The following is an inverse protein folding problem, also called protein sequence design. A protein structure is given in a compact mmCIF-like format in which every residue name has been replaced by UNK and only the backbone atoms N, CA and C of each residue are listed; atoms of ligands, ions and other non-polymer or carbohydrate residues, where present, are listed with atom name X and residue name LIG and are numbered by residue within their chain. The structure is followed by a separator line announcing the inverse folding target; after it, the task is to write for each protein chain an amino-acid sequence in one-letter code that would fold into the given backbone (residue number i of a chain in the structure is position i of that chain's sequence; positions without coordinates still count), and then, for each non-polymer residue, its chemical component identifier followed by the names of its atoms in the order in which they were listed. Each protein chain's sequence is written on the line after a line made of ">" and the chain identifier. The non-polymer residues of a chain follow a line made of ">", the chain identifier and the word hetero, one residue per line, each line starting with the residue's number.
data_IF_488678547219
#
_entry.id   IF_488678547219
#
_cell.length_a   1.000
_cell.length_b   1.000
_cell.length_c   1.000
_cell.angle_alpha   90.00
_cell.angle_beta   90.00
_cell.angle_gamma   90.00
#
_symmetry.space_group_name_H-M   'P 1'
#
loop_
_entity.id
_entity.type
_entity.pdbx_description
1 polymer ?
#
# COMPACT_ATOMS: atom_id res chain seq x y z
N UNK A 1 23.17 23.43 31.75
CA UNK A 1 21.87 22.56 31.51
C UNK A 1 20.79 22.16 30.80
N UNK A 2 20.33 23.97 30.04
CA UNK A 2 19.32 23.75 29.04
C UNK A 2 20.02 23.62 27.78
N UNK A 3 21.39 24.14 27.13
CA UNK A 3 21.75 23.43 25.68
C UNK A 3 21.86 21.85 25.36
N UNK A 4 22.09 20.94 26.48
CA UNK A 4 22.04 19.48 26.41
C UNK A 4 20.52 18.82 26.29
N UNK A 5 19.51 19.62 26.62
CA UNK A 5 17.88 19.44 27.19
C UNK A 5 17.54 19.40 25.15
N UNK A 6 17.87 20.83 24.88
CA UNK A 6 17.73 21.41 23.41
C UNK A 6 18.32 20.37 22.56
N UNK A 7 19.24 19.60 22.69
CA UNK A 7 19.77 19.13 21.79
C UNK A 7 18.98 17.57 21.96
N UNK A 8 19.13 17.22 22.72
CA UNK A 8 18.15 15.92 22.78
C UNK A 8 16.80 15.62 22.05
N UNK A 9 16.18 17.20 22.67
CA UNK A 9 14.94 16.91 21.94
C UNK A 9 14.96 17.23 20.20
N UNK A 10 15.89 18.22 19.86
CA UNK A 10 16.29 18.20 18.28
C UNK A 10 16.59 16.68 17.85
N UNK A 11 17.27 15.90 18.26
CA UNK A 11 17.64 14.58 17.98
C UNK A 11 16.53 13.92 18.05
N UNK A 12 15.46 13.90 19.00
CA UNK A 12 14.17 13.07 19.26
C UNK A 12 13.72 13.33 18.01
N UNK A 13 13.34 14.82 17.85
CA UNK A 13 12.68 14.98 16.42
C UNK A 13 13.17 14.50 14.79
N UNK A 14 14.22 14.50 15.15
CA UNK A 14 14.74 14.03 13.64
C UNK A 14 14.82 12.74 13.68
N UNK A 15 14.73 11.82 14.38
CA UNK A 15 14.67 10.53 14.72
C UNK A 15 13.42 10.23 14.70
N UNK A 16 11.88 10.80 15.13
CA UNK A 16 10.54 10.69 14.43
C UNK A 16 10.58 11.37 13.32
N UNK A 17 10.82 12.13 12.49
CA UNK A 17 10.56 12.26 11.38
C UNK A 17 11.06 10.85 10.26
N UNK A 18 12.60 10.99 10.58
CA UNK A 18 12.99 9.56 9.88
C UNK A 18 12.14 8.66 9.73
N UNK A 19 11.97 8.07 10.83
CA UNK A 19 10.74 6.65 10.83
C UNK A 19 9.75 7.06 10.24
N UNK A 20 8.95 8.39 10.27
CA UNK A 20 7.59 8.63 9.24
C UNK A 20 8.12 9.01 7.89
N UNK A 21 9.14 9.09 7.79
CA UNK A 21 9.44 8.86 6.36
C UNK A 21 9.78 7.34 5.90
N UNK A 22 10.20 6.38 6.58
CA UNK A 22 11.03 5.27 6.32
C UNK A 22 9.64 4.20 6.26
N UNK A 23 8.28 5.14 7.16
CA UNK A 23 7.20 3.74 7.24
C UNK A 23 6.29 4.65 5.94
N UNK A 24 6.41 5.06 5.30
CA UNK A 24 5.46 6.09 4.58
C UNK A 24 6.05 5.57 2.95
N UNK A 25 7.50 5.54 3.32
CA UNK A 25 8.17 4.85 2.12
C UNK A 25 8.02 2.99 1.16
N UNK A 26 7.93 2.45 3.07
CA UNK A 26 7.72 1.22 2.74
C UNK A 26 6.35 0.80 2.42
N UNK A 27 5.13 1.68 2.97
CA UNK A 27 3.91 1.86 2.61
C UNK A 27 3.40 1.99 1.10
N UNK A 28 4.18 3.05 0.61
CA UNK A 28 4.11 3.16 -1.05
C UNK A 28 4.59 1.74 -1.67
N UNK A 29 5.70 1.14 -1.42
CA UNK A 29 6.37 0.32 -2.16
C UNK A 29 5.64 -0.78 -1.46
N UNK A 30 4.88 -1.35 -0.41
CA UNK A 30 4.37 -2.44 -0.62
C UNK A 30 3.25 -2.22 -1.42
N UNK A 31 2.37 -1.04 -1.32
CA UNK A 31 0.95 -0.63 -2.69
C UNK A 31 1.48 -0.49 -3.80
N UNK A 32 2.47 -0.55 -4.26
CA UNK A 32 2.61 -0.51 -5.84
C UNK A 32 3.53 -2.16 -5.97
N UNK A 33 3.99 -2.79 -5.58
CA UNK A 33 4.27 -3.76 -5.57
C UNK A 33 3.14 -5.38 -5.27
N UNK A 34 2.09 -4.61 -4.70
CA UNK A 34 0.94 -5.29 -4.50
C UNK A 34 0.34 -5.23 -6.08
N UNK A 35 0.38 -4.19 -6.28
CA UNK A 35 -0.33 -3.67 -8.40
C UNK A 35 0.60 -4.39 -8.81
N UNK A 36 1.89 -4.62 -9.21
CA UNK A 36 2.28 -5.09 -10.04
C UNK A 36 2.42 -6.53 -10.54
N UNK A 37 2.36 -7.41 -9.17
CA UNK A 37 2.40 -8.75 -9.20
C UNK A 37 1.16 -8.68 -9.20
N UNK A 38 0.07 -8.64 -8.76
CA UNK A 38 -1.15 -8.62 -8.77
C UNK A 38 -2.15 -9.86 -10.01
N UNK A 39 -1.09 -9.50 -11.20
CA UNK A 39 -1.95 -10.17 -12.53
C UNK A 39 -1.61 -11.68 -12.34
N UNK A 40 -0.65 -12.38 -11.22
CA UNK A 40 -0.36 -13.42 -11.31
C UNK A 40 -1.43 -14.02 -10.12
N UNK A 41 -2.20 -15.26 -10.54
CA UNK A 41 -2.62 -15.57 -9.34
C UNK A 41 -2.36 -17.00 -8.89
N UNK A 42 -1.89 -17.49 -7.63
CA UNK A 42 -1.66 -18.79 -6.99
C UNK A 42 -2.83 -19.58 -6.68
N UNK A 43 -2.63 -20.62 -6.38
CA UNK A 43 -3.47 -20.99 -5.44
C UNK A 43 -3.38 -21.90 -4.00
N UNK A 44 -4.15 -21.71 -3.12
CA UNK A 44 -3.97 -21.89 -1.90
C UNK A 44 -4.30 -23.19 -1.33
N UNK A 45 -3.72 -24.14 -0.97
CA UNK A 45 -4.60 -25.24 -0.57
C UNK A 45 -5.47 -25.17 0.73
N UNK A 46 -6.85 -25.25 0.77
CA UNK A 46 -7.57 -25.23 2.12
C UNK A 46 -7.68 -26.54 2.55
N UNK A 47 -7.29 -26.81 3.96
CA UNK A 47 -7.61 -28.43 4.34
C UNK A 47 -8.96 -28.55 4.55
N UNK A 48 -10.21 -27.90 3.99
CA UNK A 48 -11.36 -28.11 4.26
C UNK A 48 -12.76 -27.91 3.01
N UNK A 49 -11.67 -28.01 1.87
CA UNK A 49 -12.56 -27.99 0.51
C UNK A 49 -11.27 -28.78 -0.32
N UNK A 50 -12.45 -29.50 -1.04
CA UNK A 50 -11.99 -30.00 -2.38
C UNK A 50 -11.13 -29.10 -3.66
N UNK A 51 -11.49 -28.31 -3.55
CA UNK A 51 -11.09 -27.14 -4.80
C UNK A 51 -9.92 -26.31 -4.25
N UNK A 52 -8.84 -25.91 -4.85
CA UNK A 52 -8.32 -24.77 -4.06
C UNK A 52 -8.97 -23.65 -4.34
N UNK A 53 -7.96 -22.89 -3.04
CA UNK A 53 -8.91 -21.03 -3.36
C UNK A 53 -7.83 -20.54 -4.29
N UNK A 54 -8.33 -19.72 -5.06
CA UNK A 54 -7.57 -18.72 -6.62
C UNK A 54 -7.13 -17.90 -5.97
N UNK A 55 -5.91 -17.34 -5.40
CA UNK A 55 -5.87 -15.54 -5.28
C UNK A 55 -5.12 -15.03 -6.02
N UNK A 56 -5.23 -13.50 -6.16
CA UNK A 56 -3.47 -12.85 -7.05
C UNK A 56 -2.74 -12.52 -5.72
N UNK A 57 -1.50 -12.98 -6.18
CA UNK A 57 -0.31 -12.42 -5.89
C UNK A 57 -0.67 -11.34 -4.82
N UNK A 58 -0.95 -10.20 -5.46
CA UNK A 58 -1.20 -8.80 -5.09
C UNK A 58 -1.46 -8.71 -3.04
N UNK A 59 -2.34 -10.00 -2.86
CA UNK A 59 -2.87 -10.30 -1.73
C UNK A 59 -1.90 -10.58 -0.50
N UNK A 60 -0.62 -10.71 -1.42
CA UNK A 60 0.63 -11.39 -0.41
C UNK A 60 0.75 -10.04 0.64
N UNK A 61 1.19 -9.21 -0.12
CA UNK A 61 2.00 -8.46 1.00
C UNK A 61 0.81 -7.18 1.31
N UNK A 62 -0.41 -6.77 1.04
CA UNK A 62 -1.69 -6.41 1.83
C UNK A 62 -1.35 -6.28 3.46
N UNK A 63 -1.15 -7.39 3.79
CA UNK A 63 -1.75 -6.97 5.50
C UNK A 63 -0.41 -6.13 6.31
N UNK A 64 0.61 -5.98 5.35
CA UNK A 64 1.76 -5.06 5.70
C UNK A 64 1.62 -3.93 5.41
N UNK A 65 1.17 -3.73 4.47
CA UNK A 65 0.51 -2.40 3.93
C UNK A 65 -0.49 -1.47 5.18
N UNK A 66 -1.61 -2.54 5.63
CA UNK A 66 -2.39 -2.40 6.56
C UNK A 66 -1.78 -2.34 8.33
N UNK A 67 -0.91 -2.88 8.28
CA UNK A 67 -0.18 -2.43 9.73
C UNK A 67 0.72 -1.71 9.85
N UNK A 68 1.48 -1.52 8.42
CA UNK A 68 2.05 0.33 8.23
C UNK A 68 0.94 1.09 8.92
N UNK A 69 -0.01 1.57 7.83
CA UNK A 69 -1.04 2.62 8.24
C UNK A 69 -1.61 2.76 9.53
N UNK A 70 -1.71 1.17 10.41
CA UNK A 70 -2.58 1.39 11.45
C UNK A 70 -0.84 2.15 12.71
N UNK A 71 0.64 1.94 12.66
CA UNK A 71 1.28 2.26 13.14
C UNK A 71 1.79 3.95 12.89
N UNK A 72 1.12 3.94 11.38
CA UNK A 72 1.64 5.41 11.24
C UNK A 72 0.44 6.45 12.04
N UNK A 73 -0.76 6.11 12.02
CA UNK A 73 -1.82 6.62 12.61
C UNK A 73 -1.72 6.32 13.91
N UNK A 74 -1.10 5.50 14.54
CA UNK A 74 -1.15 5.52 16.24
C UNK A 74 -0.06 6.63 16.37
N UNK A 75 1.08 6.72 15.97
CA UNK A 75 2.61 7.21 16.30
C UNK A 75 2.67 8.65 16.11
N UNK A 76 1.68 8.92 14.51
CA UNK A 76 1.77 10.25 14.24
C UNK A 76 0.69 10.70 13.58
N UNK A 77 -0.57 10.19 14.18
CA UNK A 77 -1.92 10.65 13.79
C UNK A 77 -2.62 10.74 12.65
N UNK A 78 -4.16 10.20 12.80
CA UNK A 78 -4.67 9.95 11.06
C UNK A 78 -4.27 10.91 10.31
N UNK A 79 -4.62 11.94 10.27
CA UNK A 79 -4.33 13.65 8.86
C UNK A 79 -2.36 12.92 8.45
N UNK A 80 -1.50 12.60 9.17
CA UNK A 80 -0.60 12.77 8.62
C UNK A 80 -0.51 11.15 7.61
N UNK A 81 -0.93 10.18 8.78
CA UNK A 81 -1.71 8.91 7.85
C UNK A 81 -2.13 9.12 6.42
N UNK A 82 -2.81 9.84 6.27
CA UNK A 82 -3.77 10.01 5.27
C UNK A 82 -3.30 11.02 4.12
N UNK A 83 -2.00 11.63 4.47
CA UNK A 83 -1.25 12.10 3.24
C UNK A 83 -0.08 11.36 2.82
N UNK A 84 0.17 10.23 3.88
CA UNK A 84 0.83 9.19 3.14
C UNK A 84 0.20 8.19 2.20
N UNK A 85 -0.94 7.72 2.62
CA UNK A 85 -1.91 7.42 1.84
C UNK A 85 -2.04 7.92 0.26
N UNK A 86 -2.67 8.98 0.75
CA UNK A 86 -3.06 9.79 -0.86
C UNK A 86 -1.99 9.99 -1.89
N UNK A 87 -0.69 10.01 -1.39
CA UNK A 87 0.62 9.93 -1.80
C UNK A 87 1.03 8.68 -2.48
N UNK A 88 0.81 7.44 -2.08
CA UNK A 88 1.01 6.26 -2.21
C UNK A 88 -0.03 5.96 -3.36
N UNK A 89 -1.07 6.55 -3.25
CA UNK A 89 -2.35 6.57 -4.64
C UNK A 89 -1.77 6.90 -5.58
N UNK A 90 -1.51 8.63 -5.37
CA UNK A 90 -0.81 9.50 -7.01
C UNK A 90 0.45 9.00 -7.06
N UNK A 91 1.59 7.99 -6.78
CA UNK A 91 2.71 6.85 -6.72
C UNK A 91 2.02 6.11 -7.99
N UNK A 92 1.12 5.39 -7.60
CA UNK A 92 0.29 4.72 -8.35
C UNK A 92 -0.16 4.99 -9.83
N UNK A 93 -0.87 5.93 -9.60
CA UNK A 93 -1.11 6.59 -11.08
C UNK A 93 -0.25 6.94 -12.03
N UNK A 94 0.72 7.50 -11.30
CA UNK A 94 1.81 8.16 -11.98
C UNK A 94 2.83 6.58 -12.36
N UNK A 95 3.22 5.62 -12.14
CA UNK A 95 3.23 4.30 -11.94
C UNK A 95 2.99 3.61 -13.11
N UNK A 96 1.26 3.52 -13.36
CA UNK A 96 0.39 3.19 -14.10
C UNK A 96 0.81 4.06 -15.70
N UNK A 97 0.89 5.53 -15.52
CA UNK A 97 1.47 6.21 -16.90
C UNK A 97 2.56 5.81 -17.29
N UNK A 98 3.77 5.76 -16.38
CA UNK A 98 5.19 5.01 -17.00
C UNK A 98 5.17 3.79 -17.76
N UNK A 99 4.58 2.78 -17.30
CA UNK A 99 4.60 1.08 -17.58
C UNK A 99 3.67 1.38 -18.97
N UNK A 100 2.71 2.56 -19.50
CA UNK A 100 1.53 2.73 -19.99
C UNK A 100 2.50 3.41 -21.31
N UNK A 101 3.47 4.31 -21.22
CA UNK A 101 4.59 5.07 -21.54
C UNK A 101 5.57 3.88 -22.09
N UNK A 102 6.16 3.33 -21.53
CA UNK A 102 7.10 2.61 -22.13
C UNK A 102 6.94 1.29 -22.42
N UNK A 103 5.56 1.05 -22.60
CA UNK A 103 4.78 0.05 -23.63
C UNK A 103 4.53 0.25 -24.89
N UNK A 104 4.72 1.95 -25.36
CA UNK A 104 4.58 2.37 -26.61
C UNK A 104 5.62 2.30 -27.24
N UNK A 105 6.86 1.59 -26.68
CA UNK A 105 8.23 1.72 -27.63
C UNK A 105 8.23 0.21 -27.48
N UNK A 106 8.89 -0.58 -28.87
CA UNK A 106 8.67 -1.84 -29.65
C UNK A 106 10.06 -2.66 -28.77
N UNK A 107 10.07 -3.63 -28.53
CA UNK A 107 11.49 -4.08 -27.86
C UNK A 107 12.11 -4.27 -29.01
N UNK A 108 13.36 -4.10 -28.97
CA UNK A 108 14.59 -4.78 -29.98
C UNK A 108 14.66 -5.95 -30.25
N UNK A 109 15.24 -6.78 -30.86
CA UNK A 109 15.57 -8.31 -31.07
C UNK A 109 16.54 -8.45 -30.27
N UNK A 110 17.08 -8.07 -29.11
CA UNK A 110 18.36 -8.57 -28.53
C UNK A 110 17.50 -8.19 -26.55
N UNK A 111 16.40 -7.87 -27.01
CA UNK A 111 15.84 -7.39 -25.81
C UNK A 111 15.49 -8.65 -24.75
N UNK A 112 15.68 -8.93 -23.22
CA UNK A 112 14.97 -10.43 -22.65
C UNK A 112 13.56 -10.38 -22.84
N UNK A 113 12.99 -9.10 -22.42
CA UNK A 113 11.18 -9.06 -22.59
C UNK A 113 10.63 -8.66 -24.32
N UNK A 114 10.27 -9.22 -25.28
CA UNK A 114 9.44 -9.20 -25.86
C UNK A 114 8.57 -8.18 -25.90
N UNK A 115 7.90 -7.10 -26.92
CA UNK A 115 6.86 -6.62 -26.70
C UNK A 115 5.34 -6.90 -25.96
N UNK A 116 5.40 -8.40 -26.82
CA UNK A 116 4.41 -9.18 -26.11
C UNK A 116 4.35 -9.74 -24.63
N UNK A 117 5.87 -9.73 -24.52
CA UNK A 117 5.70 -10.48 -22.56
C UNK A 117 5.31 -9.24 -22.17
N UNK A 118 5.91 -8.08 -22.39
CA UNK A 118 5.76 -7.00 -21.60
C UNK A 118 4.02 -6.60 -21.26
N UNK A 119 3.23 -6.66 -22.80
CA UNK A 119 2.05 -6.42 -22.38
C UNK A 119 1.21 -7.10 -22.31
N UNK A 120 1.25 -8.71 -22.21
CA UNK A 120 0.65 -9.64 -21.17
C UNK A 120 1.12 -9.72 -19.75
N UNK A 121 1.92 -9.17 -19.23
CA UNK A 121 2.03 -8.53 -17.65
C UNK A 121 1.48 -7.58 -17.40
N UNK A 122 1.50 -6.60 -17.68
CA UNK A 122 1.04 -5.32 -17.74
C UNK A 122 0.60 -4.40 -18.56
N UNK A 123 -0.28 -4.90 -19.37
CA UNK A 123 -0.82 -4.42 -20.34
C UNK A 123 -2.06 -4.25 -19.74
N UNK A 124 -2.98 -4.42 -19.21
CA UNK A 124 -4.00 -4.69 -18.22
C UNK A 124 -3.73 -3.93 -16.69
N UNK A 125 -2.72 -3.57 -16.38
CA UNK A 125 -1.90 -2.70 -14.63
C UNK A 125 -2.88 -1.77 -14.70
N UNK A 126 -3.40 -1.24 -15.89
CA UNK A 126 -4.66 0.41 -15.19
C UNK A 126 -5.31 -0.45 -14.67
N UNK A 127 -6.29 -1.76 -15.30
CA UNK A 127 -7.28 -1.80 -14.39
C UNK A 127 -7.19 -2.54 -13.49
N UNK A 128 -6.38 -3.07 -12.63
CA UNK A 128 -6.02 -3.76 -11.90
C UNK A 128 -5.28 -2.80 -10.56
N UNK A 129 -4.81 -1.59 -10.93
CA UNK A 129 -4.64 -0.69 -10.08
C UNK A 129 -5.74 0.08 -10.11
N UNK A 130 -6.39 0.57 -10.88
CA UNK A 130 -7.81 1.09 -10.67
C UNK A 130 -8.67 0.84 -9.63
N UNK A 131 -9.03 -0.93 -9.85
CA UNK A 131 -10.08 -1.44 -9.08
C UNK A 131 -9.11 -1.99 -7.63
N UNK A 132 -8.06 -1.88 -7.71
CA UNK A 132 -7.35 -1.73 -6.11
C UNK A 132 -7.19 -0.63 -5.22
N UNK A 133 -7.51 0.38 -6.08
CA UNK A 133 -7.27 1.92 -5.66
C UNK A 133 -8.86 2.39 -5.31
N UNK A 134 -9.95 1.64 -5.81
CA UNK A 134 -11.30 1.75 -5.60
C UNK A 134 -11.84 0.19 -3.95
N UNK A 135 -11.20 -0.54 -4.38
CA UNK A 135 -11.33 -1.50 -2.96
C UNK A 135 -10.70 -1.22 -1.83
N UNK A 136 -9.34 -0.54 -1.77
CA UNK A 136 -9.12 0.29 -0.98
C UNK A 136 -9.39 1.08 -0.10
N UNK A 137 -9.67 2.63 -1.22
CA UNK A 137 -10.55 3.55 -0.39
C UNK A 137 -11.65 3.13 0.19
N UNK A 138 -12.48 1.92 -0.47
CA UNK A 138 -13.91 1.82 0.36
C UNK A 138 -13.54 0.67 1.02
N UNK A 139 -12.40 -0.19 1.66
CA UNK A 139 -12.08 -0.47 2.92
C UNK A 139 -11.79 0.31 3.99
N UNK A 140 -10.96 1.55 3.65
CA UNK A 140 -10.49 2.34 4.33
C UNK A 140 -11.70 3.06 5.00
N UNK A 141 -12.84 3.57 4.32
CA UNK A 141 -14.15 4.16 4.30
C UNK A 141 -15.00 3.36 5.80
N UNK A 142 -14.71 2.03 5.07
CA UNK A 142 -15.63 0.51 6.04
C UNK A 142 -14.76 0.67 7.32
N UNK A 143 -13.86 1.12 7.18
CA UNK A 143 -12.81 0.78 8.76
C UNK A 143 -13.25 1.98 9.95
N UNK A 144 -13.27 3.39 9.21
CA UNK A 144 -13.42 4.34 9.71
C UNK A 144 -15.15 4.60 10.23
N UNK A 145 -16.14 3.63 9.51
CA UNK A 145 -17.51 3.59 10.35
C UNK A 145 -17.29 3.06 10.90
N UNK A 146 -16.85 1.27 10.66
CA UNK A 146 -16.96 0.17 11.78
C UNK A 146 -15.78 0.95 13.36
N UNK A 147 -14.90 1.43 13.22
CA UNK A 147 -14.59 2.19 14.57
C UNK A 147 -15.13 3.55 15.25
N UNK A 148 -15.76 3.89 14.53
CA UNK A 148 -16.71 5.34 15.22
C UNK A 148 -18.37 4.57 15.38
N UNK A 149 -18.67 3.01 14.77
CA UNK A 149 -19.98 2.74 15.32
C UNK A 149 -19.44 2.04 16.58
N UNK A 150 -18.10 0.92 16.93
CA UNK A 150 -17.50 0.39 17.97
C UNK A 150 -17.68 1.15 19.22
N UNK A 151 -16.92 2.85 18.64
CA UNK A 151 -17.31 3.72 19.75
C UNK A 151 -17.92 4.39 20.59
N UNK A 152 -19.01 4.54 19.69
CA UNK A 152 -20.53 4.78 20.34
C UNK A 152 -21.14 3.49 21.39
N UNK A 153 -21.01 2.17 20.61
CA UNK A 153 -21.65 0.99 21.13
C UNK A 153 -20.72 1.08 22.30
N UNK A 154 -19.22 1.39 22.81
CA UNK A 154 -18.37 0.80 23.98
C UNK A 154 -18.54 2.64 24.95
N UNK A 155 -19.01 3.46 24.48
CA UNK A 155 -19.34 4.31 24.84
C UNK A 155 -17.42 5.26 25.11
N UNK A 156 -17.02 4.61 24.26
CA UNK A 156 -15.25 5.06 24.41
C UNK A 156 -14.47 4.31 25.64
N UNK A 157 -15.07 3.25 26.31
CA UNK A 157 -14.42 2.67 27.84
C UNK A 157 -13.46 1.63 26.97
N UNK A 158 -13.43 1.00 25.43
CA UNK A 158 -12.55 -0.05 24.88
C UNK A 158 -11.98 0.24 24.04
N UNK A 159 -11.41 1.92 23.93
CA UNK A 159 -10.69 2.48 22.58
C UNK A 159 -8.66 2.51 23.23
N UNK A 160 -8.54 1.44 22.74
CA UNK A 160 -6.61 1.85 22.94
C UNK A 160 -6.10 1.73 21.46
#
# INVERSE_FOLDING_TARGET
>A
MDSSRNNSEIILKHKAVAIYLLLGGLFISFLIVCNLIANKFIEIPVFFREKPFIVSCGILPYPVTFLITDLLSEFYGRRRTAWVVITGLISSIFIVFLIRWAASFPAVSFSPASTDAFNQIFGNSWRVIGASMVAYLSAQLLDVQVYEFWRKVTKGKYLW
#
